data_IF_665628187162
#
_entry.id   IF_665628187162
#
_cell.length_a   1.000
_cell.length_b   1.000
_cell.length_c   1.000
_cell.angle_alpha   90.00
_cell.angle_beta   90.00
_cell.angle_gamma   90.00
#
_symmetry.space_group_name_H-M   'P 1'
#
loop_
_entity.id
_entity.type
_entity.pdbx_description
1 polymer ?
#
# COMPACT_ATOMS: atom_id res chain seq x y z
N UNK A 1 34.93 12.86 -10.80
CA UNK A 1 33.38 12.58 -10.12
C UNK A 1 32.34 13.08 -10.13
N UNK A 2 32.76 14.64 -9.57
CA UNK A 2 30.97 15.44 -9.33
C UNK A 2 30.62 15.89 -10.63
N UNK A 3 31.55 16.44 -11.55
CA UNK A 3 31.31 16.60 -12.74
C UNK A 3 30.53 15.52 -14.21
N UNK A 4 30.86 14.93 -13.60
CA UNK A 4 30.36 13.38 -14.05
C UNK A 4 29.18 12.87 -14.05
N UNK A 5 28.84 12.82 -12.23
CA UNK A 5 27.57 12.88 -11.55
C UNK A 5 26.80 13.87 -12.09
N UNK A 6 27.38 15.44 -12.12
CA UNK A 6 25.95 16.61 -12.51
C UNK A 6 25.66 15.96 -14.01
N UNK A 7 27.11 15.72 -15.17
CA UNK A 7 26.41 15.79 -16.60
C UNK A 7 25.25 14.62 -16.24
N UNK A 8 25.31 13.44 -15.78
CA UNK A 8 24.73 12.44 -15.65
C UNK A 8 23.04 12.12 -15.18
N UNK A 9 23.10 13.67 -14.45
CA UNK A 9 21.85 13.68 -13.56
C UNK A 9 21.56 12.81 -11.99
N UNK A 10 22.90 12.26 -11.88
CA UNK A 10 23.01 11.88 -10.89
C UNK A 10 22.95 12.31 -9.59
N UNK A 11 22.17 12.80 -8.52
CA UNK A 11 22.42 13.43 -7.67
C UNK A 11 21.62 12.30 -6.01
N UNK A 12 22.55 11.98 -5.48
CA UNK A 12 22.10 11.34 -4.35
C UNK A 12 22.02 12.39 -3.32
N UNK A 13 20.67 12.78 -3.10
CA UNK A 13 19.78 12.77 -1.92
C UNK A 13 18.87 12.17 -1.13
N UNK A 14 18.85 12.47 -0.01
CA UNK A 14 17.35 11.73 0.58
C UNK A 14 16.11 12.77 0.16
N UNK A 15 15.95 13.56 -0.41
CA UNK A 15 14.72 14.31 -0.54
C UNK A 15 14.57 13.80 -2.26
N UNK A 16 15.17 13.36 -2.67
CA UNK A 16 14.93 12.86 -4.30
C UNK A 16 14.65 10.96 -4.04
N UNK A 17 15.49 10.69 -3.32
CA UNK A 17 15.07 9.01 -3.27
C UNK A 17 14.45 8.70 -2.19
N UNK A 18 14.03 9.59 -1.22
CA UNK A 18 13.16 9.20 -0.08
C UNK A 18 12.06 10.11 -0.07
N UNK A 19 11.69 11.07 -1.00
CA UNK A 19 10.53 11.36 -1.15
C UNK A 19 9.91 11.90 -2.51
N UNK A 20 11.19 12.38 -3.54
CA UNK A 20 10.63 12.03 -5.29
C UNK A 20 10.30 10.53 -5.64
N UNK A 21 11.58 9.84 -5.52
CA UNK A 21 11.00 8.78 -5.93
C UNK A 21 10.27 7.74 -5.50
N UNK A 22 9.65 7.90 -3.85
CA UNK A 22 8.80 7.21 -3.29
C UNK A 22 7.66 7.88 -3.06
N UNK A 23 7.07 8.90 -4.14
CA UNK A 23 5.75 9.53 -4.16
C UNK A 23 5.56 8.83 -5.69
N UNK A 24 6.70 8.94 -6.65
CA UNK A 24 6.22 8.57 -7.69
C UNK A 24 6.13 7.01 -8.13
N UNK A 25 6.74 6.23 -7.18
CA UNK A 25 6.20 4.73 -7.18
C UNK A 25 4.31 4.69 -6.45
N UNK A 26 4.59 5.26 -5.35
CA UNK A 26 2.79 5.22 -4.92
C UNK A 26 2.25 6.02 -5.85
N UNK A 27 2.39 6.62 -6.97
CA UNK A 27 1.30 7.17 -8.22
C UNK A 27 1.56 6.01 -9.23
N UNK A 28 2.71 5.00 -9.63
CA UNK A 28 2.57 3.97 -10.45
C UNK A 28 1.96 2.91 -9.74
N UNK A 29 2.36 2.32 -8.38
CA UNK A 29 1.46 1.62 -7.74
C UNK A 29 -0.51 1.80 -8.33
N UNK A 30 -1.07 2.98 -7.85
CA UNK A 30 -2.21 3.63 -7.94
C UNK A 30 -2.41 2.88 -9.31
N UNK A 31 -1.80 3.77 -10.27
CA UNK A 31 -2.17 3.66 -11.40
C UNK A 31 -2.36 2.13 -12.20
N UNK A 32 -1.89 1.38 -11.43
CA UNK A 32 -1.52 -0.14 -11.94
C UNK A 32 -2.23 -1.31 -10.89
N UNK A 33 -2.30 -0.94 -9.86
CA UNK A 33 -2.39 -2.52 -9.08
C UNK A 33 -4.21 -2.10 -8.09
N UNK A 34 -3.59 -0.53 -8.44
CA UNK A 34 -5.21 -0.51 -6.91
C UNK A 34 -6.07 -0.08 -7.93
N UNK A 35 -6.13 0.72 -9.40
CA UNK A 35 -7.07 0.73 -10.43
C UNK A 35 -7.49 -0.66 -10.90
N UNK A 36 -6.63 -1.57 -10.63
CA UNK A 36 -6.67 -2.55 -11.55
C UNK A 36 -7.61 -3.63 -10.62
N UNK A 37 -7.15 -3.63 -9.42
CA UNK A 37 -8.33 -4.36 -8.18
C UNK A 37 -9.39 -3.33 -8.46
N UNK A 38 -9.72 -2.34 -8.18
CA UNK A 38 -11.09 -1.55 -8.56
C UNK A 38 -11.83 -2.39 -9.31
N UNK A 39 -11.50 -2.32 -10.50
CA UNK A 39 -11.93 -2.63 -11.99
C UNK A 39 -12.50 -4.41 -11.62
N UNK A 40 -11.02 -4.82 -11.70
CA UNK A 40 -11.81 -6.40 -10.95
C UNK A 40 -12.53 -6.98 -10.32
N UNK A 41 -12.64 -6.19 -8.63
CA UNK A 41 -13.47 -6.14 -7.75
C UNK A 41 -14.78 -5.85 -8.72
N UNK A 42 -15.22 -4.67 -9.33
CA UNK A 42 -16.29 -4.23 -9.56
C UNK A 42 -16.75 -5.57 -10.93
N UNK A 43 -15.92 -6.15 -11.76
CA UNK A 43 -16.59 -7.04 -12.76
C UNK A 43 -16.54 -8.14 -11.96
N UNK A 44 -16.04 -8.61 -10.84
CA UNK A 44 -16.40 -9.98 -10.16
C UNK A 44 -18.04 -9.61 -9.53
N UNK A 45 -18.48 -8.60 -8.86
CA UNK A 45 -19.55 -7.82 -8.12
C UNK A 45 -20.66 -8.18 -9.55
N UNK A 46 -20.36 -7.44 -10.26
CA UNK A 46 -21.00 -7.67 -11.55
C UNK A 46 -21.27 -8.47 -12.49
N UNK A 47 -20.63 -9.65 -12.35
CA UNK A 47 -20.24 -10.81 -12.85
C UNK A 47 -19.91 -10.59 -14.23
N UNK A 48 -19.49 -9.58 -14.97
CA UNK A 48 -18.67 -8.99 -16.12
C UNK A 48 -17.26 -9.64 -16.51
N UNK A 49 -16.73 -10.85 -16.69
CA UNK A 49 -15.81 -11.59 -16.93
C UNK A 49 -14.53 -10.67 -17.51
N UNK A 50 -15.03 -9.74 -18.50
CA UNK A 50 -13.91 -8.92 -19.21
C UNK A 50 -13.57 -8.25 -18.34
N UNK A 51 -14.23 -7.31 -17.62
CA UNK A 51 -13.97 -6.42 -16.53
C UNK A 51 -13.22 -7.17 -15.71
N UNK A 52 -13.09 -8.50 -15.12
CA UNK A 52 -12.02 -9.03 -14.26
C UNK A 52 -10.91 -9.23 -15.01
N UNK A 53 -10.85 -9.66 -16.29
CA UNK A 53 -9.66 -9.93 -16.93
C UNK A 53 -8.63 -7.90 -17.10
N UNK A 54 -9.16 -7.67 -17.69
CA UNK A 54 -8.96 -5.82 -17.88
C UNK A 54 -8.32 -5.85 -16.52
N UNK A 55 -8.93 -6.08 -15.38
CA UNK A 55 -8.06 -5.70 -13.78
C UNK A 55 -7.10 -6.74 -13.60
N UNK A 56 -6.88 -7.70 -14.13
CA UNK A 56 -6.05 -8.31 -14.13
C UNK A 56 -4.87 -8.07 -14.60
N UNK A 57 -4.93 -7.74 -16.12
CA UNK A 57 -3.78 -7.11 -16.78
C UNK A 57 -3.17 -6.07 -16.56
N UNK A 58 -3.88 -4.98 -15.58
CA UNK A 58 -3.24 -3.54 -14.88
C UNK A 58 -2.83 -4.13 -13.73
N UNK A 59 -3.55 -5.06 -12.88
CA UNK A 59 -2.78 -5.50 -11.66
C UNK A 59 -1.37 -6.38 -11.93
N UNK A 60 -1.22 -7.00 -13.00
CA UNK A 60 -0.16 -7.63 -13.48
C UNK A 60 1.24 -6.36 -13.30
N UNK A 61 0.75 -5.26 -13.41
CA UNK A 61 1.64 -4.67 -14.24
C UNK A 61 2.33 -3.69 -13.05
N UNK A 62 2.07 -3.86 -11.85
CA UNK A 62 2.30 -3.52 -10.62
C UNK A 62 3.92 -2.56 -10.33
N UNK A 63 4.58 -4.13 -10.21
CA UNK A 63 5.86 -3.81 -10.66
C UNK A 63 6.77 -2.86 -11.84
N UNK A 64 6.22 -3.19 -13.52
CA UNK A 64 6.74 -2.11 -14.14
C UNK A 64 5.97 -1.05 -14.31
N UNK A 65 4.99 -0.31 -13.87
CA UNK A 65 4.66 0.78 -13.49
C UNK A 65 5.36 1.49 -12.28
N UNK A 66 5.49 0.91 -10.74
CA UNK A 66 6.47 1.55 -10.45
C UNK A 66 7.67 2.14 -10.72
N UNK A 67 7.96 0.74 -11.27
CA UNK A 67 9.83 1.32 -11.67
C UNK A 67 9.87 2.27 -12.68
N UNK A 68 9.22 2.03 -13.62
CA UNK A 68 8.57 3.55 -14.39
C UNK A 68 8.46 4.61 -14.22
N UNK A 69 7.68 4.55 -12.95
CA UNK A 69 7.26 6.09 -12.12
C UNK A 69 8.72 6.63 -11.68
N UNK A 70 9.75 5.51 -11.41
CA UNK A 70 10.73 6.19 -9.98
C UNK A 70 11.48 6.82 -11.47
N UNK A 71 11.56 5.99 -12.27
CA UNK A 71 12.87 6.20 -13.34
C UNK A 71 12.66 7.90 -13.99
N UNK A 72 10.91 7.52 -14.17
CA UNK A 72 10.28 8.95 -14.43
C UNK A 72 11.05 10.01 -13.72
N UNK A 73 10.51 10.20 -11.88
CA UNK A 73 10.64 10.97 -11.18
C UNK A 73 12.33 10.85 -11.19
N UNK A 74 13.38 10.55 -11.31
CA UNK A 74 14.54 10.21 -11.35
C UNK A 74 15.48 10.78 -12.88
N UNK A 75 14.42 11.30 -13.10
CA UNK A 75 14.77 12.37 -15.31
C UNK A 75 15.54 11.41 -16.02
N UNK A 76 15.15 10.05 -16.19
CA UNK A 76 16.11 8.52 -16.32
C UNK A 76 15.83 8.71 -17.77
N UNK A 77 16.86 8.79 -19.00
CA UNK A 77 16.80 8.67 -20.69
C UNK A 77 16.19 7.87 -20.49
N UNK A 78 15.14 8.00 -21.99
CA UNK A 78 13.69 6.68 -22.66
C UNK A 78 14.66 5.89 -22.53
N UNK A 79 15.78 5.06 -23.22
CA UNK A 79 16.12 3.66 -23.00
C UNK A 79 16.57 3.40 -21.30
N UNK A 80 16.94 3.98 -20.53
CA UNK A 80 17.20 3.56 -19.32
C UNK A 80 15.09 3.55 -18.49
N UNK A 81 14.97 4.63 -18.59
CA UNK A 81 13.02 4.30 -18.25
C UNK A 81 12.57 2.91 -19.01
N UNK A 82 12.98 2.90 -19.93
CA UNK A 82 11.73 1.71 -20.55
C UNK A 82 12.24 0.14 -20.15
N UNK A 83 13.98 0.19 -19.65
CA UNK A 83 14.76 -1.11 -19.43
C UNK A 83 13.88 -1.38 -18.10
N UNK A 84 13.64 -0.39 -16.97
CA UNK A 84 13.20 -0.59 -15.86
C UNK A 84 11.90 -1.15 -15.74
N UNK A 85 11.22 -1.09 -17.10
CA UNK A 85 10.13 -2.02 -16.70
C UNK A 85 10.77 -3.11 -16.43
N UNK A 86 11.26 -4.07 -16.81
CA UNK A 86 11.84 -5.38 -16.72
C UNK A 86 12.09 -5.39 -15.10
N UNK A 87 13.48 -4.83 -14.83
CA UNK A 87 13.70 -4.85 -13.66
C UNK A 87 12.58 -4.24 -12.67
N UNK A 88 11.27 -4.05 -12.49
CA UNK A 88 10.75 -3.49 -11.88
C UNK A 88 9.42 -4.72 -11.52
N UNK A 89 9.16 -5.76 -12.64
CA UNK A 89 8.93 -6.67 -12.83
C UNK A 89 9.62 -8.02 -12.05
N UNK A 90 10.86 -7.97 -12.57
CA UNK A 90 11.81 -8.73 -11.41
C UNK A 90 11.86 -8.06 -9.97
N UNK A 91 12.05 -7.54 -9.93
CA UNK A 91 12.11 -6.46 -8.32
C UNK A 91 10.90 -7.36 -7.59
N UNK A 92 9.54 -6.99 -7.99
CA UNK A 92 8.60 -7.08 -7.32
C UNK A 92 8.05 -8.59 -7.12
N UNK A 93 8.71 -9.17 -8.56
CA UNK A 93 8.36 -10.92 -8.14
C UNK A 93 9.09 -11.59 -6.96
N UNK A 94 10.20 -11.37 -7.39
CA UNK A 94 11.10 -11.67 -6.19
C UNK A 94 10.83 -11.19 -4.69
N UNK A 95 10.56 -9.98 -4.54
CA UNK A 95 10.20 -9.54 -3.59
C UNK A 95 9.11 -9.64 -2.65
N UNK A 96 8.12 -10.73 -3.20
CA UNK A 96 6.93 -10.88 -2.62
C UNK A 96 6.20 -10.16 -2.15
N UNK A 97 5.70 -10.37 -0.35
CA UNK A 97 5.41 -9.39 0.41
C UNK A 97 6.18 -8.10 0.75
N UNK A 98 7.61 -8.02 -0.24
CA UNK A 98 8.36 -6.51 0.28
C UNK A 98 8.27 -6.21 -1.41
N UNK A 99 7.82 -6.39 -2.23
CA UNK A 99 7.82 -6.43 -3.79
C UNK A 99 7.99 -4.92 -4.21
N UNK A 100 7.02 -3.77 -3.53
CA UNK A 100 7.08 -2.79 -3.48
C UNK A 100 8.49 -2.10 -3.41
N UNK A 101 8.72 -2.02 -2.16
CA UNK A 101 10.22 -1.78 -1.35
C UNK A 101 11.00 -2.24 -2.13
N UNK A 102 11.20 -3.37 -2.79
CA UNK A 102 12.55 -4.18 -3.43
C UNK A 102 12.68 -3.46 -4.74
N UNK A 103 11.39 -2.83 -4.98
CA UNK A 103 11.22 -1.96 -6.66
C UNK A 103 11.63 -0.55 -6.29
N UNK A 104 11.08 0.05 -5.08
CA UNK A 104 11.95 1.26 -4.90
C UNK A 104 13.24 1.38 -4.60
N UNK A 105 14.17 0.36 -4.42
CA UNK A 105 15.40 0.69 -3.98
C UNK A 105 15.96 -0.23 -5.00
N UNK A 106 15.81 -0.96 -5.99
CA UNK A 106 16.23 -2.06 -6.95
C UNK A 106 16.33 -0.72 -8.23
N UNK A 107 14.86 -0.01 -8.55
CA UNK A 107 15.03 0.83 -9.81
C UNK A 107 15.79 2.28 -9.47
N UNK A 108 15.59 2.60 -8.04
CA UNK A 108 16.48 3.65 -8.36
C UNK A 108 17.90 3.68 -8.66
N UNK A 109 18.76 2.34 -7.82
CA UNK A 109 20.12 2.21 -8.22
C UNK A 109 20.61 1.61 -9.77
N UNK A 110 18.99 0.90 -10.34
CA UNK A 110 19.64 0.81 -11.43
C UNK A 110 19.15 1.30 -12.81
N UNK A 111 18.23 2.64 -12.40
CA UNK A 111 17.85 3.91 -12.92
C UNK A 111 19.09 4.60 -12.87
N UNK A 112 20.71 5.07 -11.80
CA UNK A 112 21.26 5.51 -11.63
C UNK A 112 22.35 4.90 -12.36
N UNK A 113 22.64 3.71 -12.11
CA UNK A 113 23.46 2.76 -13.25
C UNK A 113 23.24 3.02 -14.79
N UNK A 114 22.35 3.04 -15.37
CA UNK A 114 21.96 3.28 -16.59
C UNK A 114 21.96 4.77 -17.00
N UNK A 115 22.10 6.04 -16.11
CA UNK A 115 22.12 7.12 -16.48
C UNK A 115 23.51 7.18 -16.70
N UNK A 116 24.22 6.68 -15.89
CA UNK A 116 25.91 6.84 -15.49
C UNK A 116 26.85 5.94 -16.82
N UNK A 117 25.77 5.18 -17.65
CA UNK A 117 26.28 4.06 -18.89
C UNK A 117 25.81 5.34 -20.13
N UNK A 118 24.69 5.58 -19.78
CA UNK A 118 23.86 6.24 -21.27
C UNK A 118 24.42 7.40 -22.11
N UNK A 119 24.58 7.34 -23.56
CA UNK A 119 25.31 8.07 -24.07
C UNK A 119 27.16 8.01 -24.13
N UNK A 120 27.43 7.27 -22.98
CA UNK A 120 28.91 7.00 -23.10
C UNK A 120 29.59 6.08 -23.99
N UNK A 121 28.61 5.48 -25.25
CA UNK A 121 29.27 4.63 -26.40
C UNK A 121 28.57 4.86 -27.20
N UNK A 122 29.07 4.42 -28.49
CA UNK A 122 28.79 4.54 -29.91
C UNK A 122 27.41 3.57 -30.17
N UNK A 123 27.12 2.39 -29.40
CA UNK A 123 26.16 1.47 -29.49
C UNK A 123 25.35 1.95 -28.64
N UNK A 124 24.78 3.12 -28.13
CA UNK A 124 24.01 3.06 -26.85
C UNK A 124 22.70 2.28 -26.57
N UNK A 125 21.99 2.28 -27.62
CA UNK A 125 20.96 1.65 -27.78
C UNK A 125 20.99 0.21 -27.52
N UNK A 126 21.98 -0.36 -27.51
CA UNK A 126 22.14 -1.58 -26.95
C UNK A 126 22.72 -1.70 -25.49
N UNK A 127 24.18 -0.81 -25.14
CA UNK A 127 25.16 -1.25 -24.29
C UNK A 127 23.53 -0.19 -22.66
N UNK A 128 22.83 0.89 -22.66
CA UNK A 128 22.28 0.92 -21.90
C UNK A 128 21.12 0.47 -21.20
N UNK A 129 20.33 -0.22 -22.42
CA UNK A 129 19.35 -1.16 -21.86
C UNK A 129 19.65 -2.60 -21.35
N UNK A 130 20.67 -2.90 -22.09
CA UNK A 130 21.42 -4.50 -21.55
C UNK A 130 22.23 -4.18 -19.92
N UNK A 131 23.24 -2.86 -19.62
CA UNK A 131 23.41 -2.66 -18.32
C UNK A 131 22.30 -2.30 -17.26
N UNK A 132 21.59 -1.43 -17.80
CA UNK A 132 20.76 -1.28 -16.86
C UNK A 132 19.24 -2.50 -16.29
N UNK A 133 18.86 -3.48 -17.45
CA UNK A 133 17.99 -4.60 -17.29
C UNK A 133 19.36 -5.72 -16.58
N UNK A 134 20.26 -6.14 -16.74
CA UNK A 134 21.48 -7.04 -16.19
C UNK A 134 21.53 -7.15 -14.89
N UNK A 135 22.05 -5.28 -14.75
CA UNK A 135 22.25 -4.40 -13.28
C UNK A 135 21.01 -4.53 -11.97
N UNK A 136 19.59 -4.36 -12.89
CA UNK A 136 19.21 -4.69 -12.27
C UNK A 136 18.27 -5.99 -11.83
N UNK A 137 18.12 -6.40 -12.40
CA UNK A 137 17.70 -8.12 -12.26
C UNK A 137 18.58 -8.89 -11.67
N UNK A 138 20.20 -8.44 -11.83
CA UNK A 138 20.63 -9.26 -10.46
C UNK A 138 20.55 -8.95 -9.13
N UNK A 139 20.76 -8.02 -8.93
CA UNK A 139 20.21 -6.77 -8.02
C UNK A 139 19.03 -7.71 -7.15
N UNK A 140 18.36 -7.78 -8.30
CA UNK A 140 16.40 -8.15 -7.64
C UNK A 140 16.96 -9.74 -7.71
N UNK A 141 17.75 -10.45 -7.81
CA UNK A 141 18.04 -11.69 -7.53
C UNK A 141 18.50 -11.73 -6.30
N UNK A 142 19.52 -10.96 -5.98
CA UNK A 142 20.47 -10.76 -4.68
C UNK A 142 19.20 -9.96 -3.26
N UNK A 143 18.65 -8.73 -3.83
CA UNK A 143 18.37 -8.11 -2.52
C UNK A 143 16.65 -8.30 -2.34
N UNK A 144 15.93 -8.68 -3.74
CA UNK A 144 14.69 -8.77 -3.36
C UNK A 144 14.21 -10.00 -2.39
N UNK A 145 15.03 -11.30 -2.55
CA UNK A 145 14.44 -12.21 -1.30
C UNK A 145 14.76 -11.24 0.01
N UNK A 146 15.49 -11.19 0.19
CA UNK A 146 15.92 -10.65 2.08
C UNK A 146 15.81 -8.94 2.10
N UNK A 147 14.72 -8.11 1.57
CA UNK A 147 13.67 -7.30 1.34
C UNK A 147 12.28 -7.77 1.53
N UNK A 148 12.17 -8.87 1.12
CA UNK A 148 10.85 -10.11 0.79
C UNK A 148 10.46 -10.29 2.65
N UNK A 149 11.79 -11.20 3.28
CA UNK A 149 11.79 -11.95 4.00
C UNK A 149 11.73 -10.47 5.27
N UNK A 150 12.51 -9.20 5.26
CA UNK A 150 12.04 -8.60 6.33
C UNK A 150 10.59 -8.22 6.35
N UNK A 151 10.24 -8.00 5.23
CA UNK A 151 8.64 -7.31 5.44
C UNK A 151 7.38 -8.93 5.68
N UNK A 152 8.06 -9.84 5.60
CA UNK A 152 7.42 -11.03 6.03
C UNK A 152 7.84 -11.16 7.47
N UNK A 153 9.18 -10.68 8.30
CA UNK A 153 8.77 -10.40 9.81
C UNK A 153 7.99 -9.58 10.23
N UNK A 154 6.81 -8.31 9.65
CA UNK A 154 5.83 -7.67 10.35
C UNK A 154 4.79 -9.07 10.41
N UNK A 155 4.94 -10.08 9.54
CA UNK A 155 3.78 -11.32 9.25
C UNK A 155 4.07 -11.74 10.86
N UNK A 156 5.20 -12.37 11.41
CA UNK A 156 5.31 -12.62 12.79
C UNK A 156 5.01 -11.86 13.57
N UNK A 157 5.31 -10.47 13.80
CA UNK A 157 4.50 -9.98 14.94
C UNK A 157 2.70 -9.69 14.92
N UNK A 158 2.04 -9.27 13.68
CA UNK A 158 0.59 -10.19 13.37
C UNK A 158 0.54 -11.33 13.40
N UNK A 159 0.74 -12.43 13.85
CA UNK A 159 1.23 -14.10 14.17
C UNK A 159 0.72 -13.76 15.80
N UNK A 160 1.84 -13.19 16.17
CA UNK A 160 2.00 -13.18 17.73
C UNK A 160 0.92 -12.25 18.31
N UNK A 161 0.21 -11.29 17.66
CA UNK A 161 -0.32 -10.38 17.88
C UNK A 161 -2.00 -11.72 18.06
N UNK A 162 -2.57 -11.78 17.40
CA UNK A 162 -3.24 -13.39 16.82
C UNK A 162 -3.58 -14.16 18.13
N UNK A 163 -3.13 -14.52 18.78
CA UNK A 163 -3.04 -15.21 19.92
C UNK A 163 -3.29 -14.84 21.29
N UNK A 164 -3.49 -13.73 21.34
CA UNK A 164 -3.72 -12.53 22.50
C UNK A 164 -5.36 -12.59 22.45
N UNK A 165 -5.50 -11.86 23.77
CA UNK A 165 -7.23 -11.69 23.82
C UNK A 165 -7.62 -10.72 22.64
N UNK A 166 -9.02 -10.72 22.71
CA UNK A 166 -9.53 -9.69 21.39
C UNK A 166 -9.62 -8.29 21.41
N UNK A 167 -9.33 -7.82 22.79
CA UNK A 167 -8.97 -6.24 22.78
C UNK A 167 -7.84 -6.01 22.76
N UNK A 168 -6.53 -6.35 23.51
CA UNK A 168 -4.85 -6.24 22.90
C UNK A 168 -4.72 -7.12 21.36
N UNK A 169 -5.36 -8.23 20.78
CA UNK A 169 -5.42 -8.11 19.50
C UNK A 169 -5.62 -7.22 18.65
N UNK A 170 -7.15 -6.75 19.11
CA UNK A 170 -7.87 -5.51 18.28
C UNK A 170 -6.75 -4.63 18.21
N UNK A 171 -6.22 -3.72 18.98
CA UNK A 171 -5.02 -2.66 19.09
C UNK A 171 -4.18 -2.99 17.98
N UNK A 172 -3.21 -4.57 18.31
CA UNK A 172 -2.26 -4.62 17.86
C UNK A 172 -2.40 -4.80 16.15
N UNK A 173 -2.99 -5.70 15.95
CA UNK A 173 -3.43 -6.00 15.09
C UNK A 173 -3.67 -5.27 13.43
N UNK A 174 -4.85 -3.88 14.22
CA UNK A 174 -5.12 -3.09 13.43
C UNK A 174 -4.09 -2.03 13.40
N UNK A 175 -3.17 -1.43 14.16
CA UNK A 175 -2.55 -0.79 14.09
C UNK A 175 -1.12 -1.20 13.64
N UNK A 176 -0.78 -2.55 13.49
CA UNK A 176 0.43 -3.01 13.04
C UNK A 176 0.16 -3.38 11.06
N UNK A 177 -0.85 -3.84 10.88
CA UNK A 177 -1.54 -4.21 9.82
C UNK A 177 -1.91 -2.54 8.97
N UNK A 178 -2.64 -1.36 9.69
CA UNK A 178 -2.41 -0.26 9.38
C UNK A 178 -1.52 0.47 8.79
N UNK A 179 -0.50 0.00 9.58
CA UNK A 179 0.99 0.68 9.17
C UNK A 179 1.37 -0.06 8.25
N UNK A 180 1.27 -1.20 7.88
CA UNK A 180 2.17 -1.62 7.01
C UNK A 180 1.37 -1.74 5.85
N UNK A 181 0.14 -1.17 5.49
CA UNK A 181 -0.72 -0.88 3.91
C UNK A 181 -0.24 0.73 3.89
N UNK A 182 0.06 1.15 4.54
CA UNK A 182 0.95 2.64 4.26
C UNK A 182 2.30 2.60 4.15
N UNK A 183 2.91 1.59 4.33
CA UNK A 183 4.52 1.35 3.95
C UNK A 183 4.55 0.33 2.99
N UNK A 184 5.72 0.91 1.57
CA UNK A 184 6.01 0.27 0.68
C UNK A 184 5.88 -0.84 1.09
N UNK A 185 5.41 -2.06 1.17
CA UNK A 185 4.78 -3.33 1.31
C UNK A 185 3.58 -3.52 1.08
N UNK A 186 3.25 -5.26 0.91
CA UNK A 186 2.54 -5.80 0.47
C UNK A 186 1.48 -6.20 1.54
N UNK A 187 0.73 -5.28 2.63
CA UNK A 187 -0.40 -5.94 3.14
C UNK A 187 -0.98 -6.91 3.03
N UNK A 188 -1.84 -6.98 2.01
CA UNK A 188 -2.74 -7.77 1.32
C UNK A 188 -1.74 -9.37 0.93
N UNK A 189 -0.53 -9.28 0.72
CA UNK A 189 0.22 -10.37 0.10
C UNK A 189 0.89 -10.89 2.15
N UNK A 190 1.13 -10.21 2.98
CA UNK A 190 1.40 -10.51 4.32
C UNK A 190 0.18 -11.08 4.93
N UNK A 191 -1.42 -10.32 4.66
CA UNK A 191 -2.46 -10.82 5.62
C UNK A 191 -2.95 -12.22 4.42
N UNK A 192 -2.77 -12.44 3.06
CA UNK A 192 -2.96 -13.58 2.75
C UNK A 192 -1.84 -14.99 3.59
N UNK A 193 -0.60 -14.47 3.46
CA UNK A 193 0.36 -15.43 3.68
C UNK A 193 -0.06 -15.90 5.24
N UNK A 194 -0.31 -15.13 6.30
CA UNK A 194 -0.59 -15.59 7.62
C UNK A 194 -2.66 -15.94 7.55
N UNK A 195 -2.85 -16.24 6.07
CA UNK A 195 -4.57 -16.62 6.27
C UNK A 195 -5.52 -15.70 7.50
N UNK A 196 -4.90 -14.48 7.15
CA UNK A 196 -5.53 -13.11 8.68
C UNK A 196 -7.54 -13.49 8.44
N UNK A 197 -8.03 -14.44 8.77
CA UNK A 197 -9.31 -14.57 8.83
C UNK A 197 -9.77 -14.19 10.28
N UNK A 198 -11.24 -14.09 10.43
CA UNK A 198 -11.35 -14.30 12.21
C UNK A 198 -11.66 -13.13 12.13
N UNK A 199 -11.66 -12.72 13.60
CA UNK A 199 -11.72 -11.55 14.15
C UNK A 199 -10.45 -10.49 14.12
N UNK A 200 -8.94 -11.71 13.99
CA UNK A 200 -8.20 -10.86 13.52
C UNK A 200 -7.96 -10.56 12.01
N UNK A 201 -8.98 -10.58 11.20
CA UNK A 201 -9.07 -9.98 9.80
C UNK A 201 -10.00 -9.24 9.74
N UNK A 202 -11.02 -9.18 10.92
CA UNK A 202 -11.71 -7.88 10.68
C UNK A 202 -10.88 -6.56 11.83
N UNK A 203 -10.26 -7.07 12.38
CA UNK A 203 -8.95 -6.15 13.17
C UNK A 203 -8.03 -5.46 12.18
N UNK A 204 -7.48 -6.26 11.20
CA UNK A 204 -6.79 -5.66 10.27
C UNK A 204 -7.57 -5.04 9.20
N UNK A 205 -9.27 -5.40 8.87
CA UNK A 205 -10.14 -4.23 7.95
C UNK A 205 -9.67 -3.02 9.04
N UNK A 206 -10.55 -2.90 9.92
CA UNK A 206 -10.71 -1.50 10.93
C UNK A 206 -9.17 -0.85 10.95
N UNK A 207 -7.70 -1.43 11.41
CA UNK A 207 -6.61 -0.45 11.00
C UNK A 207 -6.59 0.03 9.43
N UNK A 208 -6.59 -0.75 8.43
CA UNK A 208 -6.60 -0.50 6.93
C UNK A 208 -7.43 0.87 6.95
N UNK A 209 -8.59 0.14 7.22
CA UNK A 209 -9.64 1.57 6.98
C UNK A 209 -9.25 2.98 7.89
N UNK A 210 -9.02 2.64 9.22
CA UNK A 210 -8.42 4.28 10.09
C UNK A 210 -7.14 4.35 9.35
N UNK A 211 -6.35 4.11 8.58
CA UNK A 211 -5.22 4.85 7.65
C UNK A 211 -5.62 5.19 6.02
N UNK A 212 -6.55 4.82 5.97
CA UNK A 212 -7.27 5.51 4.53
C UNK A 212 -7.73 6.27 4.23
N UNK A 213 -9.25 5.70 4.94
CA UNK A 213 -10.42 6.97 5.17
C UNK A 213 -9.55 8.34 6.29
N UNK A 214 -8.89 7.75 7.52
CA UNK A 214 -8.72 8.85 8.44
C UNK A 214 -7.88 10.15 7.54
N UNK A 215 -6.42 9.49 6.40
CA UNK A 215 -5.90 10.45 5.84
C UNK A 215 -6.92 10.94 4.79
N UNK A 216 -7.85 10.35 3.94
CA UNK A 216 -8.63 10.97 3.04
C UNK A 216 -9.27 12.01 3.55
N UNK A 217 -9.75 12.04 5.05
CA UNK A 217 -10.26 12.90 6.18
C UNK A 217 -9.47 14.12 6.33
N UNK A 218 -8.22 13.70 7.01
CA UNK A 218 -7.22 14.26 7.45
C UNK A 218 -6.99 15.41 7.02
N UNK A 219 -6.03 15.06 5.39
CA UNK A 219 -6.10 15.84 3.83
C UNK A 219 -7.00 16.63 3.11
N UNK A 220 -8.23 16.37 3.74
CA UNK A 220 -9.28 16.91 2.62
C UNK A 220 -8.89 18.33 2.79
N UNK A 221 -8.53 19.29 3.19
CA UNK A 221 -7.91 20.71 3.03
C UNK A 221 -7.20 20.90 2.17
N UNK A 222 -5.99 20.48 1.56
CA UNK A 222 -4.97 20.35 1.00
C UNK A 222 -5.43 19.74 -0.61
N UNK A 223 -5.89 18.48 -0.23
CA UNK A 223 -6.22 18.32 -1.43
C UNK A 223 -7.93 17.85 -2.38
N UNK A 224 -8.67 18.25 -1.13
CA UNK A 224 -9.80 18.06 -1.41
C UNK A 224 -10.99 16.69 -1.84
N UNK A 225 -11.58 16.68 -3.05
CA UNK A 225 -12.52 16.06 -3.49
C UNK A 225 -10.98 14.37 -4.29
N UNK A 226 -10.31 15.25 -5.06
CA UNK A 226 -9.53 13.85 -5.63
C UNK A 226 -8.68 13.43 -4.21
N UNK A 227 -8.11 13.76 -3.75
CA UNK A 227 -7.27 13.51 -2.32
C UNK A 227 -8.34 12.65 -1.53
N UNK A 228 -9.37 13.05 -1.30
CA UNK A 228 -10.01 12.08 -0.72
C UNK A 228 -10.63 10.38 -1.11
N UNK A 229 -11.09 10.50 -2.53
CA UNK A 229 -11.24 9.51 -2.73
C UNK A 229 -9.92 8.94 -3.50
N UNK A 230 -8.54 9.44 -4.22
CA UNK A 230 -7.47 8.74 -4.26
C UNK A 230 -6.85 7.82 -2.52
N UNK A 231 -6.81 8.93 -2.07
CA UNK A 231 -6.54 7.94 -0.48
C UNK A 231 -7.80 6.85 0.37
N UNK A 232 -9.16 7.35 -0.15
CA UNK A 232 -10.15 6.52 0.97
C UNK A 232 -10.74 5.24 0.20
N UNK A 233 -10.63 5.37 -1.36
CA UNK A 233 -10.69 4.20 -1.86
C UNK A 233 -9.37 3.54 -2.75
N UNK A 234 -8.33 4.30 -3.15
CA UNK A 234 -7.02 3.47 -3.70
C UNK A 234 -6.33 3.59 -2.53
N UNK A 235 -5.26 4.15 -1.99
CA UNK A 235 -4.14 4.21 -0.40
C UNK A 235 -3.69 4.64 -0.10
N UNK A 236 -3.44 4.72 1.07
CA UNK A 236 -2.51 5.51 1.86
C UNK A 236 -1.33 5.69 1.61
N UNK A 237 -0.75 5.05 1.02
CA UNK A 237 0.99 4.96 0.27
C UNK A 237 1.11 6.16 0.45
N UNK A 238 0.00 7.00 -0.12
CA UNK A 238 0.33 8.36 -1.32
C UNK A 238 0.70 9.60 -0.16
N UNK A 239 0.42 8.72 0.63
CA UNK A 239 0.71 10.01 1.86
C UNK A 239 3.04 9.87 2.59
N UNK A 240 2.82 8.43 2.12
CA UNK A 240 4.29 7.72 2.21
C UNK A 240 5.57 9.32 2.27
N UNK A 241 5.63 10.47 1.01
CA UNK A 241 6.44 11.10 1.31
C UNK A 241 6.04 12.15 2.08
N UNK A 242 5.11 12.36 2.52
CA UNK A 242 4.87 13.15 3.73
C UNK A 242 5.38 12.89 4.82
N UNK A 243 4.69 11.56 4.98
CA UNK A 243 5.04 10.91 6.58
C UNK A 243 6.83 10.86 6.74
N UNK A 244 7.55 10.69 5.70
CA UNK A 244 9.06 10.62 5.41
C UNK A 244 9.66 12.29 5.83
N UNK A 245 8.85 13.27 5.33
CA UNK A 245 8.92 14.55 5.89
C UNK A 245 9.21 14.75 7.20
N UNK A 246 7.51 14.46 7.71
CA UNK A 246 6.67 14.66 8.87
C UNK A 246 6.35 13.45 9.65
N UNK A 247 6.72 12.66 9.99
CA UNK A 247 6.46 11.59 11.03
C UNK A 247 5.00 11.80 11.78
N UNK A 248 5.09 12.93 12.71
CA UNK A 248 4.20 13.17 12.98
C UNK A 248 2.41 13.06 12.75
N UNK A 249 2.28 13.35 10.97
CA UNK A 249 1.07 13.38 10.46
C UNK A 249 0.60 11.76 10.78
N UNK A 250 1.25 10.75 11.04
CA UNK A 250 0.92 9.84 11.11
C UNK A 250 -0.22 9.55 12.22
N UNK A 251 0.57 9.78 13.50
CA UNK A 251 -0.29 9.89 14.35
C UNK A 251 -1.95 9.75 14.64
N UNK A 252 -2.15 10.19 14.06
CA UNK A 252 -3.86 10.43 13.99
C UNK A 252 -4.38 9.40 13.72
N UNK A 253 -3.89 8.75 12.61
CA UNK A 253 -3.98 7.68 11.72
C UNK A 253 -4.14 6.19 12.64
N UNK A 254 -3.01 6.12 13.67
CA UNK A 254 -2.40 4.90 14.23
C UNK A 254 -3.19 5.28 15.33
N UNK A 255 -3.75 6.06 16.23
CA UNK A 255 -4.45 6.65 17.28
C UNK A 255 -5.82 5.80 16.69
N UNK A 256 -6.22 6.40 15.77
CA UNK A 256 -7.37 5.82 15.07
C UNK A 256 -7.59 3.97 14.99
N UNK A 257 -6.36 3.86 14.50
CA UNK A 257 -6.41 2.17 14.31
C UNK A 257 -6.44 1.63 15.62
N UNK A 258 -5.92 2.31 16.71
CA UNK A 258 -5.94 1.49 18.19
C UNK A 258 -7.25 1.59 18.71
N UNK A 259 -7.88 2.35 18.42
CA UNK A 259 -9.54 2.37 19.00
C UNK A 259 -10.41 1.95 18.18
N UNK A 260 -10.46 1.83 16.82
CA UNK A 260 -11.24 0.63 15.75
C UNK A 260 -11.11 -0.26 15.77
N UNK A 261 -9.71 -0.73 16.20
CA UNK A 261 -9.32 -2.36 16.30
C UNK A 261 -10.23 -3.20 17.43
N UNK A 262 -10.08 -2.49 18.90
CA UNK A 262 -10.69 -3.08 19.64
C UNK A 262 -12.45 -3.13 19.82
N UNK A 263 -12.62 -2.06 19.14
CA UNK A 263 -14.13 -2.18 18.65
C UNK A 263 -14.69 -3.03 17.81
N UNK A 264 -13.75 -3.41 16.50
CA UNK A 264 -14.33 -4.15 15.37
C UNK A 264 -13.97 -5.62 16.22
N UNK A 265 -13.27 -5.88 17.33
CA UNK A 265 -13.32 -7.29 17.87
C UNK A 265 -14.22 -7.18 18.88
N UNK A 266 -14.15 -6.40 19.91
CA UNK A 266 -15.06 -6.58 20.90
C UNK A 266 -16.33 -6.10 21.47
N UNK A 267 -16.69 -5.14 20.06
CA UNK A 267 -18.25 -4.34 20.44
C UNK A 267 -19.13 -5.45 19.33
N UNK A 268 -18.51 -4.89 18.36
CA UNK A 268 -19.21 -5.77 16.93
C UNK A 268 -18.78 -7.00 16.09
N UNK A 269 -17.51 -7.68 17.03
CA UNK A 269 -17.48 -8.94 16.64
C UNK A 269 -17.36 -9.18 14.94
N UNK A 270 -16.65 -8.22 14.45
CA UNK A 270 -16.62 -7.85 12.50
C UNK A 270 -15.64 -9.22 12.18
N UNK A 271 -16.10 -10.39 12.22
CA UNK A 271 -15.55 -11.45 11.78
C UNK A 271 -15.45 -10.95 10.12
N UNK A 272 -14.05 -11.59 9.91
CA UNK A 272 -14.22 -11.50 8.24
C UNK A 272 -12.94 -13.29 7.81
N UNK A 273 -14.38 -14.29 6.97
CA UNK A 273 -13.91 -15.55 6.98
C UNK A 273 -13.96 -15.22 5.65
N UNK A 274 -13.41 -14.44 4.91
CA UNK A 274 -13.06 -14.44 3.59
C UNK A 274 -12.94 -15.57 2.72
N UNK A 275 -13.43 -16.26 2.08
CA UNK A 275 -12.80 -17.78 1.35
C UNK A 275 -11.89 -17.41 0.65
N UNK A 276 -11.67 -15.90 -0.24
CA UNK A 276 -9.95 -16.05 -0.19
C UNK A 276 -8.60 -16.03 0.39
N UNK A 277 -8.90 -16.30 1.62
CA UNK A 277 -7.48 -16.75 2.73
C UNK A 277 -6.92 -15.31 3.18
N UNK A 278 -7.78 -14.42 3.27
CA UNK A 278 -7.55 -13.63 4.63
C UNK A 278 -6.90 -12.22 3.87
N UNK A 279 -6.53 -12.23 1.99
CA UNK A 279 -6.23 -11.60 0.82
C UNK A 279 -6.64 -9.80 1.65
N UNK A 280 -8.37 -9.64 1.50
CA UNK A 280 -8.81 -8.96 1.80
C UNK A 280 -9.11 -8.25 2.95
N UNK A 281 -8.40 -8.95 3.74
CA UNK A 281 -7.97 -8.08 5.46
C UNK A 281 -7.12 -7.23 5.54
N UNK A 282 -6.24 -7.35 4.64
CA UNK A 282 -5.07 -6.14 4.64
C UNK A 282 -5.20 -4.68 3.11
N UNK A 283 -6.58 -5.04 3.10
CA UNK A 283 -7.10 -4.02 1.88
C UNK A 283 -7.97 -3.15 2.05
N UNK A 284 -8.68 -2.48 3.82
CA UNK A 284 -9.36 -1.90 3.62
C UNK A 284 -10.26 -1.21 3.10
N UNK A 285 -10.54 -0.02 2.22
CA UNK A 285 -11.49 0.58 1.65
C UNK A 285 -10.46 0.61 0.35
N UNK A 286 -9.70 -0.40 -0.23
CA UNK A 286 -9.12 0.04 -1.24
C UNK A 286 -10.02 -1.06 -2.25
N UNK A 287 -10.54 -0.17 -3.28
CA UNK A 287 -12.20 -0.78 -4.02
C UNK A 287 -12.51 -1.61 -3.67
N UNK A 288 -13.15 -1.23 -1.74
CA UNK A 288 -14.30 -1.51 -0.89
C UNK A 288 -13.87 -2.84 -1.09
N UNK A 289 -12.45 -3.76 -1.32
CA UNK A 289 -12.39 -4.92 -1.49
C UNK A 289 -12.40 -5.79 0.26
N UNK A 290 -11.93 -4.83 1.22
CA UNK A 290 -11.82 -5.34 3.20
C UNK A 290 -13.58 -5.54 3.41
N UNK A 291 -14.97 -4.29 2.23
CA UNK A 291 -15.82 -4.72 2.78
C UNK A 291 -16.49 -5.36 2.54
N UNK A 292 -16.28 -5.99 1.32
CA UNK A 292 -16.77 -7.04 -0.03
C UNK A 292 -15.93 -8.45 0.49
N UNK A 293 -15.18 -8.27 1.45
CA UNK A 293 -14.60 -9.68 2.18
C UNK A 293 -15.03 -9.79 3.20
N UNK A 294 -14.97 -8.92 4.62
CA UNK A 294 -16.18 -9.36 4.95
C UNK A 294 -17.87 -9.73 4.88
N UNK A 295 -18.13 -9.10 4.41
CA UNK A 295 -19.24 -9.33 3.62
C UNK A 295 -19.52 -11.06 3.28
N UNK A 296 -18.33 -11.29 2.00
CA UNK A 296 -18.28 -12.42 1.88
C UNK A 296 -17.73 -13.75 2.79
N UNK A 297 -17.45 -13.28 3.94
CA UNK A 297 -17.13 -14.04 4.98
C UNK A 297 -18.29 -14.40 5.17
N UNK A 298 -19.77 -13.30 6.03
CA UNK A 298 -20.50 -13.71 6.81
C UNK A 298 -21.56 -14.24 5.98
N UNK A 299 -21.70 -14.33 4.07
CA UNK A 299 -22.45 -15.24 3.44
C UNK A 299 -21.89 -16.09 3.58
N UNK A 300 -20.38 -16.45 3.31
CA UNK A 300 -20.21 -18.23 4.15
C UNK A 300 -20.30 -18.86 5.52
N UNK A 301 -20.52 -18.12 6.25
CA UNK A 301 -20.91 -18.31 7.74
C UNK A 301 -22.19 -18.94 7.80
N UNK A 302 -22.89 -17.73 7.06
CA UNK A 302 -24.52 -18.23 7.06
C UNK A 302 -24.86 -19.53 6.32
N UNK A 303 -23.69 -19.80 4.99
CA UNK A 303 -24.34 -21.34 4.41
C UNK A 303 -23.56 -21.94 5.20
N UNK A 304 -22.29 -21.76 6.09
CA UNK A 304 -21.82 -23.15 6.90
C UNK A 304 -22.87 -23.40 8.21
N UNK A 305 -23.83 -22.43 8.33
CA UNK A 305 -24.63 -22.58 9.73
C UNK A 305 -23.57 -22.27 10.95
N UNK A 306 -22.55 -21.66 10.87
CA UNK A 306 -21.77 -20.87 11.92
C UNK A 306 -22.34 -19.32 12.54
N UNK A 307 -22.76 -18.96 11.84
CA UNK A 307 -23.71 -17.64 11.48
C UNK A 307 -25.36 -17.20 11.54
N UNK A 308 -26.08 -17.43 12.69
CA UNK A 308 -27.60 -17.46 12.21
C UNK A 308 -28.10 -16.78 10.97
N UNK A 309 -27.72 -15.49 10.67
CA UNK A 309 -28.14 -14.30 9.73
C UNK A 309 -27.35 -13.54 9.88
N UNK A 310 -27.59 -12.32 8.70
CA UNK A 310 -26.91 -11.32 8.68
C UNK A 310 -27.93 -10.40 9.37
N UNK A 311 -27.47 -9.64 10.30
CA UNK A 311 -28.00 -8.33 11.03
C UNK A 311 -27.73 -7.17 10.57
N UNK A 312 -28.42 -6.20 10.62
CA UNK A 312 -28.53 -5.28 10.61
C UNK A 312 -27.29 -4.11 11.70
N UNK A 313 -26.76 -4.94 12.96
CA UNK A 313 -25.90 -4.90 13.83
C UNK A 313 -24.52 -5.01 13.59
N UNK A 314 -24.73 -5.94 12.25
CA UNK A 314 -23.22 -6.49 11.44
C UNK A 314 -23.22 -5.38 10.15
N UNK A 315 -24.28 -5.03 9.41
CA UNK A 315 -24.02 -3.44 9.06
C UNK A 315 -23.74 -2.21 9.43
N UNK A 316 -24.46 -2.11 10.94
CA UNK A 316 -23.90 -0.93 11.64
C UNK A 316 -22.49 -0.84 12.07
N UNK A 317 -21.86 -2.43 12.01
CA UNK A 317 -20.27 -2.56 12.56
C UNK A 317 -19.39 -2.11 11.27
N UNK A 318 -19.88 -3.01 10.22
CA UNK A 318 -19.24 -2.62 8.97
C UNK A 318 -19.30 -0.87 8.56
N UNK A 319 -19.96 -0.20 8.70
CA UNK A 319 -20.07 0.69 7.81
C UNK A 319 -19.31 2.01 9.34
N UNK A 320 -19.78 1.49 10.28
CA UNK A 320 -18.90 2.25 11.21
C UNK A 320 -17.60 2.27 11.39
N UNK A 321 -17.17 0.88 11.66
CA UNK A 321 -15.71 0.41 11.72
C UNK A 321 -15.18 1.38 10.09
N UNK A 322 -15.47 1.04 9.11
CA UNK A 322 -15.27 1.47 7.54
C UNK A 322 -14.79 2.49 7.66
N UNK A 323 -15.88 3.63 7.63
CA UNK A 323 -15.97 4.95 7.40
C UNK A 323 -16.07 6.09 8.15
N UNK A 324 -17.20 5.63 9.30
CA UNK A 324 -18.04 6.77 10.26
C UNK A 324 -16.73 7.35 11.59
N UNK A 325 -15.67 6.05 11.66
CA UNK A 325 -15.38 6.42 13.13
C UNK A 325 -13.85 6.52 12.59
N UNK A 326 -13.60 5.99 11.91
CA UNK A 326 -12.18 6.30 11.08
C UNK A 326 -11.82 8.17 10.36
N UNK A 327 -13.33 8.16 9.83
CA UNK A 327 -13.49 9.96 9.51
C UNK A 327 -13.34 10.50 10.88
N UNK A 328 -14.32 10.37 11.27
CA UNK A 328 -14.27 11.49 12.91
C UNK A 328 -13.45 11.27 13.94
N UNK A 329 -12.85 10.15 13.96
CA UNK A 329 -11.32 9.94 15.24
C UNK A 329 -10.32 10.66 14.57
N UNK A 330 -10.05 10.02 13.56
CA UNK A 330 -8.93 10.64 12.49
C UNK A 330 -8.69 12.51 12.52
N UNK A 331 -10.05 12.90 12.53
CA UNK A 331 -10.00 14.65 12.23
C UNK A 331 -10.10 15.28 13.40
N UNK A 332 -10.88 14.27 14.19
CA UNK A 332 -10.42 14.74 15.74
C UNK A 332 -8.93 14.98 16.62
N UNK A 333 -8.79 13.90 15.88
CA UNK A 333 -6.95 13.64 16.49
C UNK A 333 -6.31 14.36 15.56
N UNK A 334 -6.86 14.48 14.59
CA UNK A 334 -5.84 15.82 13.19
C UNK A 334 -5.85 17.04 13.96
N UNK A 335 -7.16 17.43 14.59
CA UNK A 335 -7.41 18.99 14.99
C UNK A 335 -6.51 19.11 15.91
N UNK A 336 -6.44 18.13 17.48
CA UNK A 336 -5.67 18.28 18.22
C UNK A 336 -4.08 18.25 17.57
N UNK A 337 -3.64 17.20 17.20
CA UNK A 337 -2.33 17.60 16.24
C UNK A 337 -1.73 18.73 15.72
N UNK A 338 -2.81 19.64 15.15
CA UNK A 338 -2.52 20.53 14.54
C UNK A 338 -2.78 21.82 15.43
N UNK A 339 -3.19 21.88 16.37
CA UNK A 339 -3.84 22.50 17.88
C UNK A 339 -2.08 23.15 18.40
N UNK A 340 -1.56 21.95 18.80
CA UNK A 340 -0.05 21.75 19.10
C UNK A 340 0.70 21.75 18.39
N UNK A 341 0.62 22.27 17.40
CA UNK A 341 1.45 22.30 16.45
C UNK A 341 2.80 21.57 15.72
N UNK A 342 2.09 20.31 15.59
CA UNK A 342 2.72 19.22 15.48
C UNK A 342 2.35 19.19 13.62
N UNK A 343 1.35 19.03 13.19
CA UNK A 343 0.64 18.83 11.66
C UNK A 343 0.41 20.60 11.25
N UNK A 344 1.11 20.59 10.52
CA UNK A 344 1.16 22.41 9.71
C UNK A 344 0.16 21.75 8.51
N UNK A 345 -0.01 23.20 8.15
CA UNK A 345 -1.23 23.59 6.84
C UNK A 345 0.10 23.15 5.52
N UNK A 346 -0.54 22.52 4.50
CA UNK A 346 0.46 21.61 3.29
C UNK A 346 1.22 21.02 4.14
N UNK A 347 1.47 20.34 5.44
CA UNK A 347 2.14 18.56 5.37
C UNK A 347 1.67 17.44 5.27
N UNK A 348 0.15 17.78 4.78
CA UNK A 348 -0.52 16.62 4.65
C UNK A 348 -0.68 17.03 2.50
N UNK A 349 -0.71 17.75 2.25
CA UNK A 349 -0.50 17.94 0.73
C UNK A 349 -0.10 17.07 -0.47
N UNK A 350 -0.59 16.15 -1.23
CA UNK A 350 -0.46 14.89 -2.05
C UNK A 350 0.26 16.09 -3.43
N UNK A 351 1.42 15.58 -4.08
CA UNK A 351 2.16 16.52 -5.14
C UNK A 351 1.18 15.94 -6.16
#
# INVERSE_FOLDING_TARGET
>A
MKEFLARKNIVISAKRYGIDALGAMAQGLFCSLLVGTIIKTLGQQLGIPFLVEIGGYASAMSGPAMAAAIGYALQAPPLVLFSLVAVGSAANGLGGAGGPLAVLVIAIVAAELGKAVSKETKVDILVTPLVTICAGVALSAWWAPAIGAAASAVGKVIQWATVLQPFWMGILVSVVVGIALTLPISSAAICSALTLTGLAGGAAVAGCCANMVGFAVLSFRENGWGGLVSQGLGTSMLQMPNIVRNPRIWLPAILTSAVTGPLATCVFQMEMNDPSGGLASGMGTCGLVGQIGVYAGWVSDVAAGTKAAITSFDWLGLVLISFVLPALLCWAFGLFFRHIGWIKEGDLKLD
#
